data_IF_281986260581
#
_entry.id   IF_281986260581
#
_cell.length_a   1.000
_cell.length_b   1.000
_cell.length_c   1.000
_cell.angle_alpha   90.00
_cell.angle_beta   90.00
_cell.angle_gamma   90.00
#
_symmetry.space_group_name_H-M   'P 1'
#
loop_
_entity.id
_entity.type
_entity.pdbx_description
1 polymer ?
#
# COMPACT_ATOMS: atom_id res chain seq x y z
N UNK A 1 -16.04 -75.96 45.83
CA UNK A 1 -16.10 -74.45 46.77
C UNK A 1 -14.93 -73.79 45.67
N UNK A 2 -16.04 -73.39 44.47
CA UNK A 2 -15.18 -72.43 43.59
C UNK A 2 -14.74 -71.01 44.53
N UNK A 3 -13.81 -70.68 44.58
CA UNK A 3 -13.32 -69.44 44.84
C UNK A 3 -13.26 -68.30 43.74
N UNK A 4 -14.38 -67.61 43.64
CA UNK A 4 -14.12 -66.14 42.74
C UNK A 4 -13.16 -64.73 43.44
N UNK A 5 -12.21 -64.63 42.30
CA UNK A 5 -11.61 -63.35 42.69
C UNK A 5 -12.55 -62.17 42.09
N UNK A 6 -12.61 -61.41 43.02
CA UNK A 6 -12.88 -59.94 42.28
C UNK A 6 -11.81 -58.79 41.91
N UNK A 7 -11.96 -58.71 40.66
CA UNK A 7 -10.92 -57.51 40.40
C UNK A 7 -11.06 -55.85 40.85
N UNK A 8 -10.94 -55.55 40.74
CA UNK A 8 -10.97 -53.68 41.38
C UNK A 8 -10.47 -53.26 39.75
N UNK A 9 -11.11 -52.71 38.75
CA UNK A 9 -11.02 -52.17 37.38
C UNK A 9 -10.76 -50.41 38.29
N UNK A 10 -9.50 -49.95 38.19
CA UNK A 10 -9.34 -48.61 38.10
C UNK A 10 -9.66 -47.87 37.15
N UNK A 11 -10.63 -46.79 36.79
CA UNK A 11 -10.15 -45.98 35.80
C UNK A 11 -10.04 -44.77 35.98
N UNK A 12 -8.62 -44.89 35.23
CA UNK A 12 -7.87 -43.57 35.04
C UNK A 12 -8.61 -42.24 34.34
N UNK A 13 -8.98 -41.39 34.87
CA UNK A 13 -9.86 -40.09 34.23
C UNK A 13 -8.66 -39.79 33.60
N UNK A 14 -8.48 -39.81 32.51
CA UNK A 14 -7.19 -38.75 31.69
C UNK A 14 -7.60 -37.62 30.72
N UNK A 15 -8.13 -36.49 31.92
CA UNK A 15 -8.74 -35.08 31.20
C UNK A 15 -7.13 -34.72 30.26
N UNK A 16 -7.74 -35.26 28.82
CA UNK A 16 -6.82 -34.63 27.58
C UNK A 16 -7.12 -33.14 27.80
N UNK A 17 -5.94 -32.28 28.08
CA UNK A 17 -6.51 -31.07 27.55
C UNK A 17 -6.71 -30.70 25.95
N UNK A 18 -7.65 -30.63 25.45
CA UNK A 18 -7.50 -30.35 24.25
C UNK A 18 -6.91 -28.45 24.12
N UNK A 19 -6.24 -28.49 23.33
CA UNK A 19 -5.28 -27.45 22.32
C UNK A 19 -6.66 -26.73 21.90
N UNK A 20 -6.95 -25.87 22.04
CA UNK A 20 -8.09 -25.34 21.73
C UNK A 20 -7.32 -24.58 20.25
N UNK A 21 -7.73 -25.19 19.16
CA UNK A 21 -7.25 -24.24 18.15
C UNK A 21 -7.29 -22.81 18.01
N UNK A 22 -6.25 -22.43 18.15
CA UNK A 22 -5.59 -20.57 17.86
C UNK A 22 -7.03 -20.23 16.77
N UNK A 23 -7.53 -19.05 16.75
CA UNK A 23 -8.15 -18.26 16.35
C UNK A 23 -7.74 -17.73 15.21
N UNK A 24 -7.85 -17.86 13.88
CA UNK A 24 -7.17 -17.42 12.85
C UNK A 24 -8.09 -15.86 12.10
N UNK A 25 -6.95 -15.16 11.92
CA UNK A 25 -7.39 -13.66 11.45
C UNK A 25 -7.37 -13.53 10.36
N UNK A 26 -7.77 -13.81 8.91
CA UNK A 26 -8.04 -13.31 7.89
C UNK A 26 -7.77 -11.91 7.44
N UNK A 27 -6.75 -11.43 6.66
CA UNK A 27 -6.29 -10.09 5.78
C UNK A 27 -6.11 -10.10 4.86
N UNK A 28 -6.76 -9.90 4.15
CA UNK A 28 -6.62 -9.59 2.79
C UNK A 28 -5.97 -8.43 1.92
N UNK A 29 -4.50 -8.55 1.95
CA UNK A 29 -3.76 -7.40 1.21
C UNK A 29 -3.43 -7.86 -0.28
N UNK A 30 -2.02 -6.95 -0.59
CA UNK A 30 -0.86 -7.57 -1.77
C UNK A 30 0.15 -8.00 -1.88
N UNK A 31 0.34 -8.88 -3.09
CA UNK A 31 1.66 -9.71 -2.90
C UNK A 31 2.68 -9.16 -2.39
N UNK A 32 3.73 -7.77 -2.62
CA UNK A 32 4.79 -7.08 -2.29
C UNK A 32 4.69 -7.26 -0.88
N UNK A 33 3.26 -6.93 0.34
CA UNK A 33 3.09 -6.54 1.32
C UNK A 33 3.63 -8.44 1.94
N UNK A 34 3.08 -9.55 1.10
CA UNK A 34 3.32 -10.63 2.20
C UNK A 34 4.43 -11.56 1.83
N UNK A 35 5.37 -11.09 0.75
CA UNK A 35 6.76 -11.70 0.45
C UNK A 35 7.29 -11.84 1.39
N UNK A 36 8.40 -12.78 1.24
CA UNK A 36 9.65 -12.87 1.99
C UNK A 36 10.14 -12.07 2.16
N UNK A 37 10.56 -10.87 1.11
CA UNK A 37 11.29 -9.57 1.29
C UNK A 37 10.14 -8.61 1.70
N UNK A 38 8.67 -8.51 2.14
CA UNK A 38 7.97 -7.27 2.14
C UNK A 38 7.78 -7.35 4.14
N UNK A 39 7.17 -6.67 4.12
CA UNK A 39 6.93 -6.23 5.56
C UNK A 39 6.04 -7.24 6.35
N UNK A 40 5.23 -8.53 5.94
CA UNK A 40 4.33 -9.22 6.21
C UNK A 40 5.23 -10.39 7.45
N UNK A 41 5.53 -10.93 6.74
CA UNK A 41 6.27 -11.98 7.72
C UNK A 41 6.55 -11.66 8.80
N UNK A 42 7.20 -10.45 8.87
CA UNK A 42 7.58 -9.97 10.81
C UNK A 42 6.55 -9.28 11.25
N UNK A 43 5.20 -8.50 10.67
CA UNK A 43 4.34 -8.16 11.34
C UNK A 43 3.65 -9.78 11.70
N UNK A 44 3.66 -10.52 11.06
CA UNK A 44 2.90 -11.84 11.53
C UNK A 44 3.39 -12.76 12.46
N UNK A 45 4.64 -12.07 12.62
CA UNK A 45 5.54 -12.73 13.96
C UNK A 45 5.25 -11.69 15.16
N UNK A 46 5.26 -10.97 15.26
CA UNK A 46 5.20 -9.87 16.06
C UNK A 46 3.50 -10.06 16.67
N UNK A 47 2.85 -9.81 15.73
CA UNK A 47 1.58 -9.64 16.11
C UNK A 47 0.65 -11.49 16.50
N UNK A 48 1.17 -12.36 16.13
CA UNK A 48 0.88 -13.88 16.84
C UNK A 48 1.64 -13.74 18.36
N UNK A 49 2.87 -13.54 18.45
CA UNK A 49 3.48 -13.13 19.75
C UNK A 49 2.44 -13.18 20.61
N UNK A 50 1.15 -11.99 20.52
CA UNK A 50 0.66 -10.90 21.32
C UNK A 50 -0.57 -11.44 21.61
N UNK A 51 -1.66 -11.79 20.48
CA UNK A 51 -2.40 -11.99 20.09
C UNK A 51 -3.14 -13.49 20.77
N UNK A 52 -2.20 -14.64 20.80
CA UNK A 52 -2.65 -16.03 21.14
C UNK A 52 -3.58 -16.50 19.47
N UNK A 53 -3.46 -15.69 18.60
CA UNK A 53 -4.10 -16.27 17.30
C UNK A 53 -3.16 -16.47 16.26
N UNK A 54 -3.55 -16.99 15.24
CA UNK A 54 -3.02 -17.04 13.88
C UNK A 54 -3.23 -15.84 12.72
N UNK A 55 -2.49 -15.50 11.95
CA UNK A 55 -2.62 -14.17 11.11
C UNK A 55 -2.54 -14.90 9.45
N UNK A 56 -3.50 -14.56 8.90
CA UNK A 56 -3.44 -15.38 7.90
C UNK A 56 -3.53 -14.25 6.76
N UNK A 57 -2.70 -14.12 5.48
CA UNK A 57 -2.09 -13.02 4.84
C UNK A 57 -2.90 -13.95 3.63
N UNK A 58 -3.92 -13.19 3.07
CA UNK A 58 -4.36 -13.46 1.67
C UNK A 58 -3.79 -12.58 0.54
N UNK A 59 -3.11 -12.53 -0.05
CA UNK A 59 -2.32 -11.92 -1.34
C UNK A 59 -3.19 -11.42 -2.33
N UNK A 60 -3.76 -10.52 -3.00
CA UNK A 60 -3.80 -10.36 -3.91
C UNK A 60 -2.59 -9.65 -4.87
N UNK A 61 -3.28 -9.17 -6.20
CA UNK A 61 -2.16 -9.07 -7.49
C UNK A 61 -1.71 -7.15 -6.77
N UNK A 62 -2.81 -6.20 -6.10
CA UNK A 62 -2.38 -5.17 -5.92
C UNK A 62 -3.78 -4.50 -5.33
N UNK A 63 -3.32 -3.36 -4.26
CA UNK A 63 -4.32 -2.81 -3.22
C UNK A 63 -5.80 -2.49 -4.23
N UNK A 64 -6.22 -2.23 -5.02
CA UNK A 64 -7.32 -2.14 -6.29
C UNK A 64 -7.85 -3.35 -6.62
N UNK A 65 -7.16 -4.34 -6.63
CA UNK A 65 -7.63 -5.70 -6.77
C UNK A 65 -7.53 -6.35 -5.16
N UNK A 66 -7.75 -5.76 -4.03
CA UNK A 66 -8.33 -6.04 -2.37
C UNK A 66 -9.92 -5.10 -2.44
N UNK A 67 -10.43 -4.11 -2.81
CA UNK A 67 -11.28 -3.52 -3.32
C UNK A 67 -12.32 -4.20 -3.74
N UNK A 68 -11.84 -4.63 -5.50
CA UNK A 68 -12.48 -4.77 -6.52
C UNK A 68 -13.05 -6.96 -5.72
N UNK A 69 -12.30 -7.32 -5.11
CA UNK A 69 -12.51 -8.77 -4.05
C UNK A 69 -13.36 -8.59 -3.38
N UNK A 70 -12.94 -7.21 -2.40
CA UNK A 70 -14.08 -7.25 -0.97
C UNK A 70 -15.53 -7.49 -1.52
N UNK A 71 -15.62 -6.76 -2.74
CA UNK A 71 -17.09 -6.25 -3.43
C UNK A 71 -17.53 -7.12 -4.00
N UNK A 72 -17.34 -7.83 -4.93
CA UNK A 72 -17.01 -9.13 -5.44
C UNK A 72 -17.91 -10.46 -4.53
N UNK A 73 -16.95 -10.52 -3.23
CA UNK A 73 -17.69 -11.29 -2.02
C UNK A 73 -18.30 -10.83 -1.48
N UNK A 74 -18.67 -9.75 -1.28
CA UNK A 74 -19.68 -8.93 -0.35
C UNK A 74 -20.08 -9.68 1.40
N UNK A 75 -20.63 -10.02 1.46
CA UNK A 75 -21.22 -10.42 3.11
C UNK A 75 -20.20 -11.90 2.93
N UNK A 76 -20.38 -12.81 2.11
CA UNK A 76 -19.47 -13.64 2.26
C UNK A 76 -18.31 -14.09 2.40
N UNK A 77 -17.45 -13.14 2.01
CA UNK A 77 -16.11 -12.78 2.11
C UNK A 77 -15.55 -13.20 3.60
N UNK A 78 -14.11 -13.92 3.43
CA UNK A 78 -13.23 -14.27 4.13
C UNK A 78 -12.35 -13.36 5.13
N UNK A 79 -12.43 -12.55 4.87
CA UNK A 79 -11.32 -11.28 5.48
C UNK A 79 -12.05 -10.63 6.37
N UNK A 80 -11.21 -10.53 7.36
CA UNK A 80 -11.47 -10.40 8.55
C UNK A 80 -11.23 -8.50 8.50
N UNK A 81 -9.76 -8.39 8.06
CA UNK A 81 -9.35 -6.90 7.84
C UNK A 81 -8.79 -6.65 6.14
N UNK A 82 -8.80 -5.58 5.87
CA UNK A 82 -8.24 -5.69 4.56
C UNK A 82 -7.42 -4.53 4.69
N UNK A 83 -6.42 -4.67 3.87
CA UNK A 83 -5.00 -4.06 3.98
C UNK A 83 -4.41 -3.36 3.22
N UNK A 84 -4.14 -2.51 2.32
CA UNK A 84 -3.93 -2.05 0.99
C UNK A 84 -4.69 -0.99 0.13
N UNK A 85 -5.86 -0.57 1.31
CA UNK A 85 -6.61 0.58 0.42
C UNK A 85 -5.97 1.96 0.53
N UNK A 86 -5.97 2.71 -0.16
CA UNK A 86 -5.53 3.64 0.14
C UNK A 86 -6.66 5.04 0.00
N UNK A 87 -6.16 6.24 -0.15
CA UNK A 87 -6.67 7.52 0.13
C UNK A 87 -7.66 7.78 -0.97
N UNK A 88 -7.39 7.37 -2.07
CA UNK A 88 -7.72 7.78 -3.31
C UNK A 88 -8.96 7.01 -3.73
N UNK A 89 -9.34 5.50 -2.65
CA UNK A 89 -10.52 4.63 -3.12
C UNK A 89 -11.00 4.75 -1.72
N UNK A 90 -10.86 5.56 -0.54
CA UNK A 90 -11.78 5.18 0.74
C UNK A 90 -13.34 5.85 0.43
N UNK A 91 -13.88 6.74 -0.23
CA UNK A 91 -14.98 6.94 -0.80
C UNK A 91 -15.56 5.60 -1.23
N UNK A 92 -15.05 5.16 -2.33
CA UNK A 92 -15.97 3.97 -3.13
C UNK A 92 -16.11 3.03 -1.83
N UNK A 93 -14.85 2.41 -1.19
CA UNK A 93 -14.80 1.88 -0.26
C UNK A 93 -15.69 1.84 0.91
N UNK A 94 -16.46 3.24 1.50
CA UNK A 94 -17.29 3.45 2.48
C UNK A 94 -19.06 2.98 1.41
N UNK A 95 -18.89 3.12 0.57
CA UNK A 95 -19.70 3.10 -0.22
C UNK A 95 -20.53 1.67 -0.62
N UNK A 96 -19.42 0.75 -0.84
CA UNK A 96 -20.05 -0.47 -0.17
C UNK A 96 -21.06 -1.21 0.98
N UNK A 97 -20.63 -0.44 2.13
CA UNK A 97 -21.47 -0.58 3.20
C UNK A 97 -21.02 -2.47 3.45
N UNK A 98 -19.52 -2.33 3.08
CA UNK A 98 -18.60 -3.31 3.89
C UNK A 98 -18.00 -3.31 4.92
N UNK A 99 -17.80 -2.38 5.12
CA UNK A 99 -16.56 -1.95 6.27
C UNK A 99 -17.54 -1.52 7.09
N UNK A 100 -16.74 -2.01 9.07
CA UNK A 100 -17.03 -1.90 9.69
C UNK A 100 -16.36 -0.46 10.57
N UNK A 101 -17.10 0.71 11.50
CA UNK A 101 -15.86 1.34 12.34
C UNK A 101 -14.94 0.91 13.19
N UNK A 102 -13.86 1.42 13.41
CA UNK A 102 -13.08 0.70 14.58
C UNK A 102 -12.94 1.99 15.61
N UNK A 103 -12.13 2.08 16.42
CA UNK A 103 -11.82 2.63 17.87
C UNK A 103 -10.14 2.68 18.44
N UNK A 104 -9.48 2.78 17.26
CA UNK A 104 -8.14 2.94 16.92
C UNK A 104 -7.88 4.27 17.18
N UNK A 105 -7.33 4.51 18.37
CA UNK A 105 -6.56 6.15 18.91
C UNK A 105 -5.48 6.61 17.48
N UNK A 106 -5.70 7.51 17.01
CA UNK A 106 -5.00 7.90 15.99
C UNK A 106 -4.58 9.41 15.88
N UNK A 107 -4.64 9.23 17.71
CA UNK A 107 -3.65 10.71 17.82
C UNK A 107 -2.12 10.72 17.74
N UNK A 108 -1.56 9.86 17.09
CA UNK A 108 0.26 9.07 17.20
C UNK A 108 0.42 9.17 15.79
N UNK A 109 -1.12 9.26 14.94
CA UNK A 109 -0.47 9.72 13.42
C UNK A 109 -0.19 11.12 13.01
N UNK A 110 1.07 10.91 12.17
CA UNK A 110 2.04 12.17 11.95
C UNK A 110 1.93 11.91 10.56
N UNK A 111 1.27 11.88 9.90
CA UNK A 111 1.05 12.32 8.56
C UNK A 111 0.76 13.14 8.23
N UNK A 112 0.61 14.40 7.26
CA UNK A 112 0.81 15.83 7.39
C UNK A 112 -0.62 16.13 7.42
N UNK A 113 -1.10 17.46 7.77
CA UNK A 113 -2.93 17.37 8.01
C UNK A 113 -3.91 15.93 8.96
N UNK A 114 -2.81 15.34 9.64
CA UNK A 114 -3.36 14.52 10.81
C UNK A 114 -4.42 13.47 9.48
N UNK A 115 -5.12 12.39 10.55
CA UNK A 115 -5.75 11.62 10.48
C UNK A 115 -6.98 11.83 11.19
N UNK A 116 -8.42 11.80 10.98
CA UNK A 116 -9.62 11.21 11.58
C UNK A 116 -10.39 10.11 10.64
N UNK A 117 -10.77 9.76 10.83
CA UNK A 117 -11.60 8.75 9.86
C UNK A 117 -12.24 7.60 11.34
N UNK A 118 -13.37 7.22 11.08
CA UNK A 118 -14.01 5.94 11.83
C UNK A 118 -13.88 4.95 10.85
N UNK A 119 -13.44 4.14 10.00
CA UNK A 119 -13.51 3.36 8.93
C UNK A 119 -12.20 3.05 8.45
N UNK A 120 -11.19 3.78 8.21
CA UNK A 120 -10.00 3.80 8.36
C UNK A 120 -8.53 3.91 9.07
N UNK A 121 -7.90 3.06 9.12
CA UNK A 121 -6.08 3.25 10.02
C UNK A 121 -5.22 3.43 8.94
N UNK A 122 -4.33 4.09 8.59
CA UNK A 122 -3.58 4.64 8.36
C UNK A 122 -2.03 3.43 8.58
N UNK A 123 -1.21 3.07 7.62
CA UNK A 123 0.02 2.26 8.21
C UNK A 123 0.79 2.62 8.16
N UNK A 124 1.13 3.18 6.54
CA UNK A 124 2.21 4.06 6.29
C UNK A 124 2.03 4.79 5.01
N UNK A 125 2.64 5.71 4.18
CA UNK A 125 2.51 6.96 3.56
C UNK A 125 3.44 7.32 2.69
N UNK A 126 3.44 7.66 1.46
CA UNK A 126 4.39 8.04 0.54
C UNK A 126 4.07 8.39 -0.72
N UNK A 127 4.95 9.08 -1.19
CA UNK A 127 5.10 10.18 -2.25
C UNK A 127 5.19 10.06 -3.67
N UNK A 128 4.32 9.37 -4.63
CA UNK A 128 4.67 9.65 -6.50
C UNK A 128 5.62 10.24 -6.69
N UNK A 129 6.79 9.81 -7.41
CA UNK A 129 7.86 10.71 -7.59
C UNK A 129 8.57 9.89 -9.14
N UNK A 130 9.27 10.33 -9.98
CA UNK A 130 9.68 9.71 -11.13
C UNK A 130 11.12 9.38 -10.46
N UNK A 131 11.06 8.49 -10.56
CA UNK A 131 12.89 7.82 -10.17
C UNK A 131 13.58 7.95 -11.48
N UNK A 132 15.13 8.24 -11.02
CA UNK A 132 16.16 8.40 -11.75
C UNK A 132 17.54 7.45 -11.92
N UNK A 133 18.32 7.79 -12.36
CA UNK A 133 19.67 7.58 -12.08
C UNK A 133 20.78 8.60 -12.35
N UNK A 134 21.29 9.01 -11.24
CA UNK A 134 22.16 10.34 -11.45
C UNK A 134 23.09 10.23 -12.28
N UNK A 135 23.81 8.97 -12.18
CA UNK A 135 25.07 9.34 -12.83
C UNK A 135 24.68 9.13 -14.78
N UNK A 136 23.72 8.79 -15.28
CA UNK A 136 23.50 8.72 -16.02
C UNK A 136 22.13 9.99 -16.66
N UNK A 137 21.34 10.63 -15.52
CA UNK A 137 20.44 11.61 -16.46
C UNK A 137 21.19 12.84 -14.57
N UNK A 138 22.13 13.58 -15.92
CA UNK A 138 22.14 15.21 -14.97
C UNK A 138 20.82 16.16 -14.34
N UNK A 139 20.46 16.04 -15.37
CA UNK A 139 19.42 17.28 -15.69
C UNK A 139 18.03 16.88 -15.61
N UNK A 140 17.47 15.84 -14.71
CA UNK A 140 16.47 15.61 -14.26
C UNK A 140 15.00 16.92 -14.63
N UNK A 141 13.71 16.43 -15.03
CA UNK A 141 12.84 17.56 -14.66
C UNK A 141 12.62 18.02 -13.19
N UNK A 142 12.62 19.18 -13.17
CA UNK A 142 12.35 19.79 -11.87
C UNK A 142 11.04 20.35 -11.55
N UNK A 143 9.63 20.17 -12.38
CA UNK A 143 8.76 19.83 -12.19
C UNK A 143 7.62 19.12 -13.06
N UNK A 144 6.27 18.94 -12.92
CA UNK A 144 5.65 18.17 -13.42
C UNK A 144 5.40 19.00 -15.40
N UNK A 145 5.40 20.31 -15.69
CA UNK A 145 5.52 20.38 -16.08
C UNK A 145 6.76 20.48 -16.99
N UNK A 146 8.05 20.63 -16.70
CA UNK A 146 9.16 20.03 -17.31
C UNK A 146 8.45 18.73 -17.65
N UNK A 147 8.46 18.18 -16.84
CA UNK A 147 8.21 16.43 -17.19
C UNK A 147 7.21 15.97 -18.13
N UNK A 148 6.72 16.85 -18.66
CA UNK A 148 5.71 17.52 -19.41
C UNK A 148 5.79 17.48 -20.94
N UNK A 149 6.44 18.76 -20.79
CA UNK A 149 6.56 19.37 -22.04
C UNK A 149 7.89 19.55 -22.26
N UNK A 150 9.32 18.34 -21.92
CA UNK A 150 10.55 18.20 -22.41
C UNK A 150 10.05 17.20 -23.04
N UNK A 151 11.53 16.87 -24.10
CA UNK A 151 11.47 15.44 -25.19
C UNK A 151 12.99 14.90 -24.97
N UNK A 152 13.83 15.39 -24.05
CA UNK A 152 15.16 14.86 -23.61
C UNK A 152 15.40 13.74 -22.95
N UNK A 153 13.97 13.10 -22.82
CA UNK A 153 14.61 11.62 -21.90
C UNK A 153 13.21 11.05 -21.91
N UNK A 154 12.90 9.54 -21.78
CA UNK A 154 12.03 8.89 -22.06
C UNK A 154 11.44 8.04 -20.50
N UNK A 155 10.12 7.95 -20.58
CA UNK A 155 9.61 7.52 -19.12
C UNK A 155 8.84 6.18 -19.52
N UNK A 156 8.82 4.72 -17.99
CA UNK A 156 7.67 4.23 -17.93
C UNK A 156 6.53 4.23 -17.05
N UNK A 157 5.50 4.42 -16.92
CA UNK A 157 4.85 3.90 -15.99
C UNK A 157 4.02 3.28 -16.09
N UNK A 158 2.56 3.24 -15.02
CA UNK A 158 1.73 1.41 -14.99
C UNK A 158 0.28 2.61 -15.24
N UNK A 159 -0.18 1.28 -15.72
CA UNK A 159 -1.64 1.95 -16.25
C UNK A 159 -2.30 1.87 -15.17
N UNK A 160 -3.47 3.11 -15.21
CA UNK A 160 -4.49 3.57 -13.84
C UNK A 160 -5.21 2.88 -14.08
N UNK A 161 -5.67 1.95 -14.98
CA UNK A 161 -6.59 0.55 -14.60
C UNK A 161 -6.65 -0.33 -13.63
N UNK A 162 -4.95 -0.62 -13.25
CA UNK A 162 -4.66 -2.01 -12.88
C UNK A 162 -3.94 -1.35 -11.57
N UNK A 163 -2.94 -0.42 -11.87
CA UNK A 163 -2.10 0.01 -10.80
C UNK A 163 -2.22 1.05 -10.06
N UNK A 164 -1.93 1.39 -8.82
CA UNK A 164 -2.41 2.25 -7.57
C UNK A 164 -1.24 3.13 -8.17
N UNK A 165 0.05 2.88 -8.28
CA UNK A 165 0.92 3.85 -8.64
C UNK A 165 0.60 4.27 -10.10
N UNK A 166 0.06 3.80 -11.30
CA UNK A 166 -0.68 4.70 -12.07
C UNK A 166 -1.60 5.23 -12.35
N UNK A 167 -2.82 5.00 -11.22
CA UNK A 167 -3.70 5.48 -10.51
C UNK A 167 -3.12 7.26 -9.63
N UNK A 168 -2.24 7.21 -9.01
CA UNK A 168 -1.37 7.44 -8.68
C UNK A 168 -0.99 9.19 -9.64
N UNK A 169 -0.35 8.57 -10.77
CA UNK A 169 0.28 9.52 -11.49
C UNK A 169 -1.77 10.09 -12.61
N UNK A 170 -1.89 9.12 -12.77
CA UNK A 170 -3.58 9.97 -13.32
C UNK A 170 -4.22 11.02 -12.50
N UNK A 171 -3.86 10.97 -11.33
CA UNK A 171 -4.55 11.91 -10.54
C UNK A 171 -3.81 13.05 -9.91
N UNK A 172 -2.21 12.85 -9.91
CA UNK A 172 -1.20 14.38 -9.62
C UNK A 172 -1.63 14.97 -11.49
N UNK A 173 -1.08 13.94 -12.51
CA UNK A 173 -1.71 14.89 -13.59
C UNK A 173 -2.91 15.59 -13.48
N UNK A 174 -4.17 15.44 -13.11
CA UNK A 174 -5.50 15.99 -13.25
C UNK A 174 -5.12 16.85 -11.80
N UNK A 175 -4.66 16.91 -10.69
CA UNK A 175 -4.18 17.85 -9.51
C UNK A 175 -3.62 18.95 -10.33
N UNK A 176 -2.60 18.86 -10.70
CA UNK A 176 -1.96 20.44 -11.69
C UNK A 176 -2.71 20.45 -12.89
N UNK A 177 -2.93 19.78 -13.93
CA UNK A 177 -3.60 20.48 -15.14
C UNK A 177 -4.80 20.57 -15.14
N UNK A 178 -5.80 19.71 -14.10
CA UNK A 178 -6.95 20.49 -14.32
C UNK A 178 -7.65 19.93 -15.49
N UNK A 179 -8.32 20.56 -16.57
CA UNK A 179 -8.88 20.37 -17.58
C UNK A 179 -7.99 20.68 -19.01
N UNK A 180 -6.62 20.84 -18.85
CA UNK A 180 -5.67 20.22 -19.57
C UNK A 180 -5.05 19.54 -19.16
N UNK A 181 -5.28 18.34 -18.96
CA UNK A 181 -4.92 17.20 -18.68
C UNK A 181 -5.44 15.91 -19.57
N UNK A 182 -5.85 16.04 -20.69
CA UNK A 182 -5.63 15.46 -21.81
C UNK A 182 -4.85 15.74 -22.76
N UNK A 183 -4.52 17.53 -22.66
CA UNK A 183 -3.19 17.79 -23.38
C UNK A 183 -1.68 17.26 -22.79
N UNK A 184 -1.33 17.23 -21.45
CA UNK A 184 -0.81 16.54 -20.95
C UNK A 184 -0.17 15.31 -21.24
N UNK A 185 -1.23 14.21 -21.30
CA UNK A 185 -1.18 13.47 -21.70
C UNK A 185 -0.94 12.90 -23.21
N UNK A 186 -1.56 13.53 -24.09
CA UNK A 186 -0.55 13.38 -25.43
C UNK A 186 0.62 13.59 -25.50
N UNK A 187 1.43 14.97 -24.72
CA UNK A 187 2.48 14.78 -24.45
C UNK A 187 3.88 13.62 -23.68
N UNK A 188 2.53 13.08 -23.01
CA UNK A 188 3.49 12.46 -21.86
C UNK A 188 3.67 11.08 -23.07
N UNK A 189 2.71 10.59 -23.60
CA UNK A 189 2.63 9.92 -24.07
C UNK A 189 3.62 9.84 -25.43
N UNK A 190 4.23 10.76 -25.79
CA UNK A 190 4.86 11.07 -27.01
C UNK A 190 6.73 10.38 -26.58
N UNK A 191 6.82 10.71 -25.18
CA UNK A 191 7.81 10.05 -24.46
C UNK A 191 7.84 8.72 -23.97
N UNK A 192 6.72 8.18 -23.69
CA UNK A 192 6.42 6.97 -23.00
C UNK A 192 7.02 5.60 -23.31
N UNK A 193 7.72 4.80 -22.93
CA UNK A 193 8.37 3.83 -23.67
C UNK A 193 7.56 2.73 -23.76
N UNK A 194 6.62 2.73 -22.19
CA UNK A 194 5.91 1.37 -22.07
C UNK A 194 4.71 2.20 -21.17
N UNK A 195 3.47 1.24 -21.04
CA UNK A 195 2.87 1.90 -20.00
C UNK A 195 2.52 -0.21 -19.14
N UNK A 196 2.85 -0.21 -18.17
CA UNK A 196 3.01 -1.78 -17.32
C UNK A 196 1.51 -1.35 -16.60
N UNK A 197 1.34 -3.10 -16.59
CA UNK A 197 0.17 -3.12 -15.59
C UNK A 197 0.45 -3.15 -14.37
N UNK A 198 1.62 -3.09 -13.39
CA UNK A 198 2.00 -3.11 -12.78
C UNK A 198 3.35 -2.75 -11.56
N UNK A 199 3.76 -2.09 -11.05
CA UNK A 199 5.01 -1.23 -10.46
C UNK A 199 5.70 -2.41 -10.73
N UNK A 200 6.30 -3.64 -10.52
CA UNK A 200 6.80 -4.88 -10.11
C UNK A 200 7.19 -5.41 -11.68
N UNK A 201 6.42 -4.73 -12.82
CA UNK A 201 6.93 -4.96 -14.03
C UNK A 201 7.42 -3.82 -14.81
N UNK A 202 7.11 -2.61 -14.40
CA UNK A 202 7.97 -1.14 -14.65
C UNK A 202 9.23 -0.81 -13.80
N UNK A 203 9.50 -1.68 -12.98
CA UNK A 203 10.22 -0.85 -11.97
C UNK A 203 12.16 -1.72 -12.44
N UNK A 204 11.81 -3.41 -12.84
CA UNK A 204 12.74 -4.15 -13.08
C UNK A 204 13.61 -3.45 -14.91
N UNK A 205 12.22 -3.30 -15.51
CA UNK A 205 12.49 -2.60 -17.23
C UNK A 205 13.54 -1.02 -16.65
N UNK A 206 13.08 -0.39 -15.82
CA UNK A 206 14.09 0.98 -15.64
C UNK A 206 15.77 0.12 -15.34
N UNK A 207 15.90 -0.67 -14.40
CA UNK A 207 16.91 -1.03 -13.91
C UNK A 207 17.49 -1.53 -14.78
N UNK A 208 17.36 -1.88 -15.53
CA UNK A 208 17.54 -3.10 -16.52
C UNK A 208 18.02 -1.20 -17.49
N UNK A 209 17.92 -0.45 -17.39
CA UNK A 209 18.01 0.89 -18.59
C UNK A 209 16.86 1.15 -19.80
N UNK A 210 15.91 0.44 -19.77
CA UNK A 210 14.85 0.43 -20.85
C UNK A 210 13.99 2.09 -20.80
N UNK A 211 14.33 2.81 -20.01
CA UNK A 211 14.26 4.30 -19.86
C UNK A 211 14.95 5.05 -18.72
N UNK A 212 14.98 6.29 -18.98
CA UNK A 212 15.53 7.08 -18.38
C UNK A 212 15.11 7.75 -16.60
N UNK A 213 13.56 7.62 -17.04
CA UNK A 213 12.97 7.78 -15.44
C UNK A 213 11.92 6.57 -15.35
N UNK A 214 11.29 5.98 -14.44
CA UNK A 214 9.91 5.18 -14.12
C UNK A 214 9.15 6.20 -13.14
N UNK A 215 8.03 5.97 -13.12
CA UNK A 215 7.31 6.40 -12.10
C UNK A 215 7.42 5.80 -10.53
N UNK A 216 7.36 5.96 -9.66
CA UNK A 216 7.71 5.31 -8.33
C UNK A 216 7.31 6.00 -7.21
N UNK A 217 8.27 5.76 -6.18
CA UNK A 217 7.95 6.97 -4.67
C UNK A 217 9.06 7.48 -4.71
N UNK A 218 8.98 8.50 -3.66
CA UNK A 218 10.17 9.46 -3.62
C UNK A 218 10.90 8.61 -2.33
N UNK A 219 10.32 7.60 -1.71
CA UNK A 219 10.81 6.90 -0.94
C UNK A 219 12.58 5.56 -1.89
N UNK A 220 11.88 5.21 -3.00
CA UNK A 220 12.19 4.11 -3.57
C UNK A 220 13.67 4.04 -3.59
N UNK A 221 14.50 4.85 -3.69
CA UNK A 221 16.17 5.42 -3.63
C UNK A 221 16.79 4.38 -2.12
N UNK A 222 15.73 4.92 -1.35
CA UNK A 222 15.74 3.66 0.23
C UNK A 222 16.43 2.21 -0.13
N UNK A 223 15.71 1.69 -0.91
CA UNK A 223 16.13 0.22 -0.95
C UNK A 223 17.33 0.35 -1.20
N UNK A 224 17.77 1.26 -2.45
CA UNK A 224 19.17 1.01 -3.38
C UNK A 224 20.37 1.30 -2.30
N UNK A 225 19.88 2.25 -1.40
CA UNK A 225 20.75 3.29 -0.36
C UNK A 225 20.97 1.76 0.70
N UNK A 226 19.96 1.38 0.95
CA UNK A 226 20.12 0.65 2.30
C UNK A 226 20.37 -1.14 2.47
N UNK A 227 19.50 -1.68 1.13
CA UNK A 227 19.72 -3.12 0.69
C UNK A 227 20.72 -3.52 -0.51
N UNK A 228 21.14 -2.04 -1.38
CA UNK A 228 22.22 -2.42 -2.46
C UNK A 228 23.50 -1.68 -1.91
N UNK A 229 23.80 -0.64 -0.97
CA UNK A 229 25.01 0.39 -0.90
C UNK A 229 24.54 1.12 -2.29
N UNK A 230 24.15 1.28 -2.88
CA UNK A 230 23.85 2.15 -4.01
C UNK A 230 23.31 3.33 -4.14
N UNK A 231 23.81 4.22 -4.47
CA UNK A 231 23.37 5.81 -4.40
C UNK A 231 23.54 6.46 -5.80
N UNK A 232 23.25 5.37 -6.65
CA UNK A 232 22.82 6.30 -7.90
C UNK A 232 21.83 6.51 -8.06
N UNK A 233 20.63 6.22 -7.42
CA UNK A 233 19.19 6.08 -7.66
C UNK A 233 18.30 7.80 -6.61
N UNK A 234 17.50 8.84 -7.27
CA UNK A 234 17.10 9.37 -6.68
C UNK A 234 16.00 10.06 -7.13
N UNK A 235 14.88 10.39 -6.68
CA UNK A 235 13.50 10.73 -7.16
C UNK A 235 13.71 12.21 -7.11
N UNK A 236 12.90 12.36 -8.28
CA UNK A 236 12.43 13.97 -8.87
C UNK A 236 11.93 14.81 -7.84
N UNK A 237 12.34 16.11 -7.56
CA UNK A 237 11.18 16.55 -6.30
C UNK A 237 10.59 17.86 -7.78
N UNK A 238 9.31 17.64 -7.86
CA UNK A 238 8.84 18.49 -8.50
C UNK A 238 8.29 19.50 -7.74
N UNK A 239 7.96 20.86 -8.40
CA UNK A 239 7.76 22.38 -8.19
C UNK A 239 6.43 22.50 -7.20
N UNK A 240 5.85 21.59 -8.34
CA UNK A 240 4.10 22.08 -7.72
C UNK A 240 3.92 21.16 -6.78
N UNK A 241 4.61 20.12 -6.70
CA UNK A 241 4.63 19.21 -5.08
C UNK A 241 3.80 17.28 -5.64
N UNK A 242 4.05 16.76 -4.63
CA UNK A 242 3.90 15.37 -5.10
C UNK A 242 2.11 14.89 -4.90
N UNK A 243 1.64 14.03 -5.37
CA UNK A 243 0.92 13.50 -4.78
C UNK A 243 1.24 12.30 -4.26
N UNK A 244 0.30 12.72 -2.80
CA UNK A 244 0.34 11.12 -2.25
C UNK A 244 -0.58 10.10 -2.17
N UNK A 245 0.14 9.47 -1.67
CA UNK A 245 -0.63 8.13 -1.14
C UNK A 245 -0.08 8.23 0.28
N UNK A 246 -1.49 7.42 0.95
CA UNK A 246 -1.82 6.74 2.54
C UNK A 246 -2.13 5.58 2.40
N UNK A 247 -1.73 4.55 2.75
CA UNK A 247 -2.04 3.53 2.73
C UNK A 247 -2.99 3.23 3.93
N UNK A 248 -4.24 2.21 3.85
CA UNK A 248 -4.98 2.48 4.59
C UNK A 248 -5.50 0.67 5.04
N UNK A 249 -6.14 0.37 6.16
CA UNK A 249 -6.33 -0.72 6.70
C UNK A 249 -8.23 -0.63 7.20
N UNK A 250 -8.40 -1.41 7.00
CA UNK A 250 -10.44 -1.30 7.45
C UNK A 250 -10.93 -2.78 7.82
N UNK A 251 -11.40 -2.57 9.05
CA UNK A 251 -12.25 -3.65 9.61
C UNK A 251 -13.22 -3.82 8.76
N UNK A 252 -13.53 -5.57 8.25
CA UNK A 252 -14.30 -5.57 8.00
C UNK A 252 -16.06 -6.15 8.54
N UNK A 253 -17.21 -5.70 8.31
CA UNK A 253 -18.25 -5.50 9.16
C UNK A 253 -19.10 -7.24 8.77
N UNK A 254 -19.04 -7.96 8.00
CA UNK A 254 -19.10 -9.34 8.14
C UNK A 254 -18.37 -10.24 8.62
N UNK A 255 -16.64 -10.23 9.47
CA UNK A 255 -16.11 -10.92 10.08
C UNK A 255 -16.88 -10.94 11.55
N UNK A 256 -16.73 -12.63 11.63
CA UNK A 256 -17.20 -13.26 12.62
C UNK A 256 -15.47 -13.09 13.81
N UNK A 257 -14.75 -12.49 13.30
CA UNK A 257 -13.42 -12.21 14.60
C UNK A 257 -13.44 -11.09 14.70
N UNK A 258 -14.58 -10.12 15.37
CA UNK A 258 -14.06 -8.66 15.48
C UNK A 258 -13.75 -8.60 16.12
N UNK A 259 -13.73 -8.94 17.47
CA UNK A 259 -12.30 -8.61 18.62
C UNK A 259 -11.09 -8.40 18.51
N UNK A 260 -10.71 -9.77 17.55
CA UNK A 260 -9.72 -10.15 16.73
C UNK A 260 -9.11 -8.78 15.74
N UNK A 261 -9.72 -8.91 15.04
CA UNK A 261 -9.77 -6.90 14.13
C UNK A 261 -9.19 -6.41 14.57
N UNK A 262 -10.64 -6.04 15.74
CA UNK A 262 -9.80 -4.73 16.51
C UNK A 262 -8.81 -4.36 17.02
N UNK A 263 -8.30 -5.82 17.61
CA UNK A 263 -7.09 -5.67 17.95
C UNK A 263 -5.79 -5.73 16.92
N UNK A 264 -5.92 -6.25 15.74
CA UNK A 264 -5.18 -5.70 14.87
C UNK A 264 -4.93 -4.87 14.70
N UNK A 265 -6.11 -3.80 14.35
CA UNK A 265 -6.40 -2.65 13.63
C UNK A 265 -5.78 -2.07 14.88
N UNK A 266 -5.94 -1.93 16.50
CA UNK A 266 -4.92 -1.18 17.07
C UNK A 266 -3.22 -1.39 17.02
N UNK A 267 -2.77 -2.86 16.53
CA UNK A 267 -1.45 -3.53 16.35
C UNK A 267 -1.03 -2.32 15.29
N UNK A 268 -1.24 -1.85 14.31
CA UNK A 268 -1.11 -0.92 13.00
C UNK A 268 -0.06 0.00 13.68
N UNK A 269 -0.82 0.56 14.61
CA UNK A 269 -0.34 1.87 15.08
C UNK A 269 0.97 1.32 15.83
N UNK A 270 1.01 0.15 16.34
CA UNK A 270 2.33 -0.29 17.39
C UNK A 270 3.59 0.10 16.64
N UNK A 271 4.81 -0.05 17.45
CA UNK A 271 6.37 0.18 17.47
C UNK A 271 6.91 -1.23 16.57
N UNK A 272 6.25 -1.80 16.81
CA UNK A 272 5.93 -3.11 16.27
C UNK A 272 5.73 -3.29 14.86
N UNK A 273 4.70 -2.76 14.23
CA UNK A 273 4.44 -2.58 12.88
C UNK A 273 5.21 -1.79 12.07
N UNK A 274 5.25 -0.60 13.29
CA UNK A 274 5.73 1.10 12.39
C UNK A 274 7.01 0.99 12.05
N UNK A 275 7.58 -0.24 12.71
CA UNK A 275 9.46 -0.24 12.72
C UNK A 275 9.75 -1.07 11.35
N UNK A 276 9.01 -1.76 11.03
CA UNK A 276 9.07 -2.37 9.55
C UNK A 276 8.85 -1.85 8.22
N UNK A 277 8.05 -0.28 8.13
CA UNK A 277 7.46 0.02 7.21
C UNK A 277 8.42 0.32 5.89
N UNK A 278 9.42 1.09 6.68
CA UNK A 278 10.48 2.08 5.96
C UNK A 278 11.60 1.04 5.29
N UNK A 279 11.68 -0.14 6.22
CA UNK A 279 12.35 -1.37 4.81
C UNK A 279 11.79 -2.79 5.10
N UNK A 280 10.56 -2.74 5.04
CA UNK A 280 9.68 -4.10 4.44
C UNK A 280 9.06 -3.40 3.45
N UNK A 281 8.09 -2.31 3.14
CA UNK A 281 7.13 -1.53 2.74
C UNK A 281 7.72 -0.49 1.48
N UNK A 282 9.06 0.44 1.76
CA UNK A 282 9.67 1.26 1.17
C UNK A 282 8.95 2.49 1.11
N UNK A 283 8.24 2.44 2.36
CA UNK A 283 7.19 3.64 2.80
C UNK A 283 7.71 4.41 4.57
N UNK A 284 6.95 5.61 4.06
CA UNK A 284 7.35 6.37 5.94
C UNK A 284 6.31 5.73 6.25
N UNK A 285 6.90 5.50 7.92
CA UNK A 285 5.34 5.09 9.26
C UNK A 285 4.97 6.33 9.38
N UNK A 286 3.96 5.87 9.79
CA UNK A 286 2.94 6.63 10.14
C UNK A 286 2.74 7.32 11.45
N UNK A 287 3.71 6.84 12.30
CA UNK A 287 4.50 7.38 13.96
C UNK A 287 5.61 8.10 13.62
N UNK A 288 5.82 8.51 14.77
CA UNK A 288 7.17 8.72 15.38
C UNK A 288 8.26 8.18 15.67
N UNK A 289 8.30 6.82 14.72
CA UNK A 289 9.34 5.89 14.72
C UNK A 289 10.67 6.54 14.47
N UNK A 290 11.88 6.17 14.64
CA UNK A 290 12.58 6.17 14.43
C UNK A 290 13.21 5.75 12.43
N UNK A 291 13.40 6.30 11.60
CA UNK A 291 13.72 6.18 10.39
C UNK A 291 15.09 5.78 10.11
N UNK A 292 15.06 4.18 9.53
CA UNK A 292 16.45 3.95 9.50
C UNK A 292 17.85 4.88 8.42
N UNK A 293 18.96 4.53 9.30
CA UNK A 293 19.76 5.17 8.35
C UNK A 293 20.28 5.27 6.72
N UNK A 294 20.20 6.46 6.07
CA UNK A 294 19.97 6.12 4.56
C UNK A 294 18.54 6.89 4.22
N UNK A 295 17.26 7.26 5.38
CA UNK A 295 16.57 8.09 4.73
C UNK A 295 16.48 9.45 5.04
N UNK A 296 17.56 9.84 5.10
CA UNK A 296 18.13 11.33 5.93
C UNK A 296 18.88 11.69 4.47
N UNK A 297 19.23 10.93 3.26
CA UNK A 297 19.61 10.98 2.10
C UNK A 297 18.45 11.73 0.99
N UNK A 298 17.35 10.88 1.37
CA UNK A 298 16.52 10.65 0.11
C UNK A 298 15.45 13.01 0.44
N UNK A 299 15.30 12.65 -1.15
CA UNK A 299 14.71 13.87 -1.17
C UNK A 299 13.32 14.07 -0.45
N UNK A 300 12.99 15.28 0.06
CA UNK A 300 11.45 15.10 0.96
C UNK A 300 10.37 15.63 0.07
N UNK A 301 9.24 15.75 -0.05
CA UNK A 301 8.43 16.60 -0.57
C UNK A 301 8.24 18.07 -0.35
N UNK A 302 8.01 19.19 -0.57
CA UNK A 302 7.92 20.23 -0.24
C UNK A 302 6.41 20.83 -0.22
N UNK A 303 5.07 19.64 -0.94
CA UNK A 303 4.16 20.07 -1.01
C UNK A 303 3.68 18.76 -1.01
N UNK A 304 2.73 18.25 0.35
CA UNK A 304 1.58 17.28 -0.28
C UNK A 304 0.18 17.42 -1.06
N UNK A 305 0.25 16.90 -2.54
CA UNK A 305 -0.84 16.77 -2.89
C UNK A 305 -2.04 15.93 -3.24
N UNK A 306 -3.08 15.97 -3.04
CA UNK A 306 -3.70 15.24 -2.77
C UNK A 306 -5.43 15.83 -2.91
N UNK A 307 -5.94 14.59 -3.80
CA UNK A 307 -7.56 15.08 -4.03
C UNK A 307 -8.59 14.97 -3.33
N UNK A 308 -9.97 15.88 -3.11
CA UNK A 308 -10.50 14.63 -1.92
C UNK A 308 -10.98 13.58 -1.98
N UNK A 309 -11.25 12.79 -1.97
CA UNK A 309 -11.95 11.36 -1.84
C UNK A 309 -13.22 11.56 -2.84
N UNK A 310 -14.00 12.04 -2.27
CA UNK A 310 -15.60 12.40 -3.22
C UNK A 310 -15.45 12.37 -4.45
N UNK A 311 -14.41 13.59 -4.94
CA UNK A 311 -14.23 14.23 -6.41
C UNK A 311 -13.96 12.95 -6.86
N UNK A 312 -12.95 12.48 -6.26
CA UNK A 312 -12.37 11.15 -6.87
C UNK A 312 -13.09 9.98 -7.20
N UNK A 313 -13.96 9.62 -6.00
CA UNK A 313 -14.99 8.61 -6.77
C UNK A 313 -15.79 8.47 -7.58
N UNK A 314 -16.29 9.66 -7.64
CA UNK A 314 -17.61 10.37 -8.85
C UNK A 314 -16.56 10.64 -10.40
N UNK A 315 -15.00 10.63 -10.30
CA UNK A 315 -14.60 11.51 -11.26
C UNK A 315 -13.77 10.66 -12.14
N UNK A 316 -12.94 9.63 -11.41
CA UNK A 316 -11.89 8.70 -11.38
C UNK A 316 -12.60 7.87 -12.80
N UNK A 317 -13.49 7.10 -13.05
CA UNK A 317 -13.82 6.55 -14.33
C UNK A 317 -13.96 7.85 -15.58
N UNK A 318 -14.37 9.04 -15.58
CA UNK A 318 -14.40 9.86 -16.41
C UNK A 318 -12.57 9.96 -16.93
N UNK A 319 -11.63 10.29 -15.63
CA UNK A 319 -10.28 10.90 -15.78
C UNK A 319 -9.49 9.52 -16.26
N UNK A 320 -10.15 8.71 -16.57
CA UNK A 320 -9.25 7.13 -16.86
C UNK A 320 -9.63 7.39 -18.55
N UNK A 321 -10.77 7.41 -18.38
CA UNK A 321 -11.20 7.42 -20.05
C UNK A 321 -10.36 8.61 -20.85
N UNK A 322 -10.07 9.47 -20.05
CA UNK A 322 -9.86 11.25 -20.82
C UNK A 322 -8.10 10.31 -21.07
N UNK A 323 -7.37 9.73 -19.57
CA UNK A 323 -5.86 9.42 -20.13
C UNK A 323 -5.99 8.21 -21.37
N UNK A 324 -6.88 7.14 -21.78
CA UNK A 324 -6.82 6.18 -22.68
C UNK A 324 -7.30 6.90 -23.93
N UNK A 325 -7.97 7.55 -23.94
CA UNK A 325 -7.97 8.93 -25.29
C UNK A 325 -7.01 9.26 -25.76
N UNK A 326 -6.44 10.12 -24.62
CA UNK A 326 -5.40 11.00 -24.97
C UNK A 326 -3.93 10.11 -25.37
N UNK A 327 -3.93 9.19 -24.95
CA UNK A 327 -2.66 8.21 -25.33
C UNK A 327 -3.34 7.16 -27.12
N UNK A 328 -4.34 7.47 -27.51
CA UNK A 328 -4.50 6.85 -29.04
C UNK A 328 -5.12 7.88 -29.86
N UNK A 329 -4.23 9.07 -29.75
CA UNK A 329 -4.24 10.52 -30.50
C UNK A 329 -2.72 10.44 -31.02
#
# INVERSE_FOLDING_TARGET
>A
MLAAFSLPLLLSLSNGAQAADKPTLTVYTYDSFTSDWGPGPKIKTAFEAQCGCQLNFVALDDGGSVLSRLRLEGKNTKADVVLGLNNNIMAQAQQTGLLAKHDVDTSKVTIPGGWDNPYFVPFDYGYFAFVYNKTKMKNPPKSLKELVERDDFNIIYQDPRTSITGQGLLLWVKSVYGDKAADAWQKIAKKTVTVSKGWSDSYPMFLKGESDMVLSYSTSPAYHIIAENNQDYAAANFAEGQYAQIELAAKVKSSHHQKLADQFMQFILSDDFQSVMATGNWMYPVTNIALPKGYEQLSVPTKMLSLDPQVVAKQLKSWTREWQMALSE
#
